data_IF_873687002957
#
_entry.id   IF_873687002957
#
_cell.length_a   1.000
_cell.length_b   1.000
_cell.length_c   1.000
_cell.angle_alpha   90.00
_cell.angle_beta   90.00
_cell.angle_gamma   90.00
#
_symmetry.space_group_name_H-M   'P 1'
#
loop_
_entity.id
_entity.type
_entity.pdbx_description
1 polymer ?
#
# COMPACT_ATOMS: atom_id res chain seq x y z
N UNK A 1 -5.72 2.31 -10.38
CA UNK A 1 -6.02 2.69 -9.03
C UNK A 1 -4.82 3.87 -9.22
N UNK A 2 -5.08 4.83 -7.74
CA UNK A 2 -4.15 5.42 -7.50
C UNK A 2 -3.61 4.41 -6.25
N UNK A 3 -2.49 4.16 -6.05
CA UNK A 3 -1.74 3.36 -4.39
C UNK A 3 -0.64 4.50 -3.79
N UNK A 4 -0.23 3.68 -2.90
CA UNK A 4 1.08 4.82 -2.37
C UNK A 4 1.95 3.14 -2.70
N UNK A 5 3.12 3.57 -2.94
CA UNK A 5 4.46 2.88 -3.50
C UNK A 5 5.58 3.15 -2.40
N UNK A 6 5.81 1.90 -2.35
CA UNK A 6 7.22 2.25 -1.59
C UNK A 6 8.37 1.62 -2.82
N UNK A 7 9.53 2.78 -3.01
CA UNK A 7 10.71 2.65 -3.66
C UNK A 7 11.91 2.60 -2.71
N UNK A 8 11.93 2.49 -1.60
CA UNK A 8 13.34 2.73 -0.52
C UNK A 8 13.14 3.43 0.67
N UNK A 9 13.99 3.06 1.27
CA UNK A 9 13.88 4.21 2.84
C UNK A 9 13.89 5.78 2.35
N UNK A 10 13.17 5.71 2.57
CA UNK A 10 12.56 7.38 2.52
C UNK A 10 11.72 8.21 1.80
N UNK A 11 12.00 6.77 0.98
CA UNK A 11 11.33 7.03 -0.54
C UNK A 11 9.53 6.35 -0.81
N UNK A 12 8.37 6.69 -0.76
CA UNK A 12 7.23 6.36 -1.10
C UNK A 12 6.80 7.03 -2.10
N UNK A 13 5.91 6.76 -3.24
CA UNK A 13 5.22 7.58 -4.17
C UNK A 13 3.67 6.90 -4.09
N UNK A 14 2.70 8.61 -4.68
CA UNK A 14 1.59 7.83 -4.78
C UNK A 14 1.60 7.92 -6.67
N UNK A 15 1.32 6.33 -7.03
CA UNK A 15 1.43 5.88 -8.63
C UNK A 15 -0.03 5.28 -8.51
N UNK A 16 -0.24 5.11 -9.87
CA UNK A 16 -1.56 4.66 -11.01
C UNK A 16 -1.22 3.38 -11.07
N UNK A 17 -1.62 2.38 -10.33
CA UNK A 17 -1.34 1.07 -10.43
C UNK A 17 -2.41 0.61 -11.31
N UNK A 18 -2.63 -0.90 -11.70
CA UNK A 18 -4.00 -1.21 -12.00
C UNK A 18 -4.56 -1.92 -11.12
N UNK A 19 -5.94 -1.97 -11.19
CA UNK A 19 -7.24 -2.13 -10.56
C UNK A 19 -6.77 -3.30 -10.32
N UNK A 20 -7.27 -3.93 -9.10
CA UNK A 20 -7.25 -5.77 -7.99
C UNK A 20 -8.32 -6.41 -8.87
N UNK A 21 -7.90 -7.68 -8.68
CA UNK A 21 -8.61 -8.86 -9.84
C UNK A 21 -9.06 -9.47 -8.53
N UNK A 22 -10.04 -10.36 -8.75
CA UNK A 22 -9.97 -11.45 -7.81
C UNK A 22 -9.49 -12.70 -8.01
N UNK A 23 -8.26 -13.12 -6.90
CA UNK A 23 -7.69 -14.08 -7.38
C UNK A 23 -8.29 -15.66 -6.75
N UNK A 24 -8.81 -15.55 -5.49
CA UNK A 24 -9.35 -16.46 -4.70
C UNK A 24 -10.76 -16.42 -4.65
N UNK A 25 -11.58 -17.81 -4.31
CA UNK A 25 -12.96 -17.55 -4.32
C UNK A 25 -13.61 -16.96 -3.20
N UNK A 26 -12.98 -16.37 -1.86
CA UNK A 26 -13.20 -15.79 -1.09
C UNK A 26 -13.08 -14.51 -0.94
N UNK A 27 -11.67 -13.62 -1.87
CA UNK A 27 -11.39 -12.22 -1.96
C UNK A 27 -12.89 -11.62 -2.10
N UNK A 28 -12.66 -10.29 -1.90
CA UNK A 28 -13.57 -9.27 -1.76
C UNK A 28 -12.75 -7.74 -2.18
N UNK A 29 -13.16 -7.24 -3.18
CA UNK A 29 -12.78 -5.60 -3.47
C UNK A 29 -13.41 -4.39 -2.84
N UNK A 30 -12.74 -3.40 -2.48
CA UNK A 30 -13.22 -3.04 -1.11
C UNK A 30 -12.78 -1.32 -1.71
N UNK A 31 -13.91 -0.21 -2.23
CA UNK A 31 -13.55 0.98 -2.26
C UNK A 31 -13.07 1.70 -0.93
N UNK A 32 -11.99 1.47 -1.00
CA UNK A 32 -11.50 2.73 0.70
C UNK A 32 -12.08 4.02 0.66
N UNK A 33 -12.85 3.89 1.94
CA UNK A 33 -13.02 5.54 2.00
C UNK A 33 -12.70 6.39 3.07
N UNK A 34 -11.70 5.58 4.00
CA UNK A 34 -10.67 6.43 4.56
C UNK A 34 -9.32 5.01 4.93
N UNK A 35 -8.40 5.30 5.17
CA UNK A 35 -7.12 4.55 5.37
C UNK A 35 -6.04 5.42 6.18
N UNK A 36 -5.44 4.89 7.16
CA UNK A 36 -4.22 5.46 8.22
C UNK A 36 -2.87 5.34 7.79
N UNK A 37 -2.66 6.23 8.58
CA UNK A 37 -0.94 6.02 8.93
C UNK A 37 -0.56 5.51 10.14
N UNK A 38 0.25 4.41 10.28
CA UNK A 38 0.20 3.49 11.49
C UNK A 38 1.88 3.74 11.76
N UNK A 39 1.97 3.94 13.09
CA UNK A 39 3.62 3.75 13.71
C UNK A 39 4.48 3.20 13.41
N UNK A 40 3.97 1.50 12.81
CA UNK A 40 4.50 0.29 12.02
C UNK A 40 5.24 0.85 10.89
N UNK A 41 4.28 1.99 9.63
CA UNK A 41 5.13 1.99 8.86
C UNK A 41 6.23 3.27 8.46
N UNK A 42 6.22 3.49 9.46
CA UNK A 42 7.72 4.38 10.13
C UNK A 42 9.07 2.80 9.79
N UNK A 43 8.76 2.24 10.54
CA UNK A 43 9.69 0.99 10.50
C UNK A 43 9.82 0.75 8.95
N UNK A 44 8.84 0.29 7.85
CA UNK A 44 9.22 0.17 6.76
C UNK A 44 10.09 1.71 6.28
N UNK A 45 9.30 2.80 6.30
CA UNK A 45 9.80 3.90 5.88
C UNK A 45 11.03 4.48 6.18
N UNK A 46 11.43 3.64 7.55
CA UNK A 46 12.99 4.24 7.71
C UNK A 46 14.08 3.25 7.32
N UNK A 47 13.40 1.93 6.64
CA UNK A 47 14.24 1.01 6.04
C UNK A 47 14.64 -0.23 7.37
N UNK A 48 13.74 -0.29 8.08
CA UNK A 48 14.25 -1.02 9.53
C UNK A 48 13.53 -2.49 9.13
N UNK A 49 12.75 -2.68 8.21
CA UNK A 49 12.49 -3.90 8.33
C UNK A 49 12.58 -3.96 6.61
N UNK A 50 13.23 -5.64 6.40
CA UNK A 50 12.95 -6.48 5.07
C UNK A 50 11.88 -6.28 4.35
#
# INVERSE_FOLDING_TARGET
MKALTYHGPHHVQVENVPDPGIEQADDIILRITATAICGSDLHLYRGKIP
#
